data_IF_070759694212
#
_entry.id   IF_070759694212
#
_cell.length_a   1.000
_cell.length_b   1.000
_cell.length_c   1.000
_cell.angle_alpha   90.00
_cell.angle_beta   90.00
_cell.angle_gamma   90.00
#
_symmetry.space_group_name_H-M   'P 1'
#
loop_
_entity.id
_entity.type
_entity.pdbx_description
1 polymer ?
#
# COMPACT_ATOMS: atom_id res chain seq x y z
N UNK A 1 6.07 -18.91 7.05
CA UNK A 1 4.93 -18.81 6.47
C UNK A 1 4.47 -17.75 5.45
N UNK A 2 3.94 -18.02 3.81
CA UNK A 2 4.22 -17.88 2.95
C UNK A 2 3.49 -16.65 2.56
N UNK A 3 3.96 -15.59 2.06
CA UNK A 3 3.45 -14.34 1.08
C UNK A 3 1.63 -14.39 1.42
N UNK A 4 1.11 -15.83 0.80
CA UNK A 4 -0.35 -15.41 0.72
C UNK A 4 -1.36 -16.17 1.48
N UNK A 5 -0.23 -16.68 2.56
CA UNK A 5 -1.14 -17.23 3.82
C UNK A 5 -1.22 -16.09 5.14
N UNK A 6 0.13 -14.85 4.98
CA UNK A 6 -0.24 -13.53 5.66
C UNK A 6 -1.51 -12.53 5.07
N UNK A 7 -1.31 -12.43 3.83
CA UNK A 7 -2.31 -11.36 2.98
C UNK A 7 -3.67 -11.93 3.10
N UNK A 8 -4.25 -13.66 3.46
CA UNK A 8 -5.55 -13.83 3.87
C UNK A 8 -5.62 -13.85 5.56
N UNK A 9 -4.24 -13.39 6.27
CA UNK A 9 -4.31 -13.51 7.81
C UNK A 9 -4.77 -12.05 7.93
N UNK A 10 -4.62 -10.73 6.80
CA UNK A 10 -4.23 -9.63 7.11
C UNK A 10 -6.11 -9.56 6.36
N UNK A 11 -6.57 -9.80 5.88
CA UNK A 11 -7.93 -9.41 5.50
C UNK A 11 -8.94 -10.13 6.53
N UNK A 12 -8.65 -10.89 7.15
CA UNK A 12 -9.36 -11.33 8.19
C UNK A 12 -9.87 -10.28 9.83
N UNK A 13 -8.19 -9.29 9.55
CA UNK A 13 -8.22 -8.36 10.51
C UNK A 13 -9.43 -7.48 10.33
N UNK A 14 -9.93 -7.31 9.21
CA UNK A 14 -10.59 -6.37 8.27
C UNK A 14 -12.74 -6.42 8.90
N UNK A 15 -12.75 -7.44 9.70
CA UNK A 15 -13.81 -8.20 10.37
C UNK A 15 -13.72 -7.29 11.93
N UNK A 16 -12.60 -7.35 12.19
CA UNK A 16 -12.19 -6.54 13.75
C UNK A 16 -11.79 -5.28 13.79
N UNK A 17 -12.30 -4.30 14.97
CA UNK A 17 -12.09 -2.73 15.25
C UNK A 17 -11.59 -2.92 16.82
N UNK A 18 -10.52 -2.27 17.03
CA UNK A 18 -9.60 -1.48 16.09
C UNK A 18 -8.38 -2.35 15.64
N UNK A 19 -8.21 -1.53 14.26
CA UNK A 19 -6.85 -2.40 13.92
C UNK A 19 -5.46 -1.71 14.53
N UNK A 20 -4.91 -2.94 14.58
CA UNK A 20 -3.39 -2.78 14.89
C UNK A 20 -2.67 -1.66 14.71
N UNK A 21 -1.68 -0.82 15.79
CA UNK A 21 -1.06 0.39 15.44
C UNK A 21 0.33 -0.03 15.33
N UNK A 22 1.06 0.60 14.55
CA UNK A 22 2.30 0.55 14.85
C UNK A 22 3.10 1.83 15.79
N UNK A 23 4.26 1.39 16.16
CA UNK A 23 4.57 2.66 16.89
C UNK A 23 5.27 3.71 16.75
N UNK A 24 5.47 3.62 15.73
CA UNK A 24 5.67 4.82 14.90
C UNK A 24 5.21 4.95 13.11
N UNK A 25 5.29 5.75 13.42
CA UNK A 25 5.27 6.55 11.28
C UNK A 25 6.47 5.84 10.55
N UNK A 26 5.66 5.11 9.42
CA UNK A 26 6.51 4.10 8.09
C UNK A 26 7.39 5.05 7.52
N UNK A 27 8.78 4.78 7.38
CA UNK A 27 9.82 5.73 6.39
C UNK A 27 10.48 4.52 6.04
N UNK A 28 10.39 4.73 4.67
CA UNK A 28 11.40 3.61 3.86
C UNK A 28 11.31 3.54 2.48
N UNK A 29 12.25 3.07 1.49
CA UNK A 29 11.77 2.51 -0.15
C UNK A 29 11.10 4.02 -0.35
N UNK A 30 10.99 4.99 -0.48
CA UNK A 30 10.79 6.22 -1.11
C UNK A 30 9.45 6.69 -0.83
N UNK A 31 9.46 5.88 0.48
CA UNK A 31 7.69 6.18 0.73
C UNK A 31 7.48 7.04 2.43
N UNK A 32 7.40 7.88 2.56
CA UNK A 32 6.56 8.41 4.25
C UNK A 32 5.18 8.22 4.19
N UNK A 33 4.70 7.77 5.48
CA UNK A 33 3.64 7.75 5.98
C UNK A 33 3.49 8.97 7.39
N UNK A 34 2.52 9.87 7.49
CA UNK A 34 2.60 10.52 8.13
C UNK A 34 1.42 11.59 8.14
N UNK A 35 0.54 11.84 9.79
CA UNK A 35 0.15 12.26 10.41
C UNK A 35 0.23 13.96 9.81
N UNK A 36 1.56 14.59 9.94
CA UNK A 36 2.04 15.73 9.71
C UNK A 36 1.60 15.79 8.12
N UNK A 37 1.54 16.81 7.81
CA UNK A 37 1.81 17.54 6.38
C UNK A 37 3.15 17.81 6.15
N UNK A 38 3.55 17.19 4.96
CA UNK A 38 4.89 17.17 4.18
C UNK A 38 5.87 18.76 4.90
N UNK A 39 6.75 18.59 5.47
CA UNK A 39 7.51 19.41 5.40
C UNK A 39 7.77 20.72 4.47
N UNK A 40 7.85 21.86 3.70
CA UNK A 40 8.27 22.88 2.64
C UNK A 40 9.89 22.59 2.25
N UNK A 41 9.59 22.52 0.97
CA UNK A 41 10.41 22.04 0.67
C UNK A 41 12.01 22.76 0.51
N UNK A 42 13.09 22.15 0.93
CA UNK A 42 14.53 22.99 1.34
C UNK A 42 15.16 22.63 0.58
N UNK A 43 15.65 23.68 -0.08
CA UNK A 43 16.83 23.39 -1.57
C UNK A 43 17.84 22.68 -0.98
N UNK A 44 18.35 21.63 -1.89
CA UNK A 44 19.64 20.79 -1.24
C UNK A 44 19.30 19.12 -0.92
N UNK A 45 18.10 18.18 -1.05
CA UNK A 45 18.14 17.26 -0.68
C UNK A 45 18.76 16.43 -2.10
N UNK A 46 19.61 15.56 -1.04
CA UNK A 46 20.96 14.59 -2.34
C UNK A 46 19.59 13.32 -2.90
N UNK A 47 18.92 13.26 -2.20
CA UNK A 47 17.52 11.80 -2.59
C UNK A 47 16.37 12.61 -2.95
N UNK A 48 15.92 12.04 -3.99
CA UNK A 48 14.96 12.18 -4.49
C UNK A 48 13.56 12.51 -3.15
N UNK A 49 12.86 13.08 -3.77
CA UNK A 49 11.77 13.47 -2.85
C UNK A 49 10.72 12.09 -1.93
N UNK A 50 10.57 11.49 -1.72
CA UNK A 50 10.00 10.57 -0.86
C UNK A 50 8.00 10.94 -1.19
N UNK A 51 7.66 9.77 -1.42
CA UNK A 51 6.26 9.59 -1.85
C UNK A 51 5.45 9.34 -0.43
N UNK A 52 4.57 11.16 -0.12
CA UNK A 52 4.01 10.94 1.36
C UNK A 52 3.09 10.38 1.18
N UNK A 53 2.11 10.13 2.46
CA UNK A 53 0.99 9.68 2.71
C UNK A 53 0.57 10.12 3.60
N UNK A 54 0.00 11.56 3.58
CA UNK A 54 -0.53 12.10 4.43
C UNK A 54 -1.85 11.69 5.07
N UNK A 55 -2.44 11.08 6.17
CA UNK A 55 -3.34 10.86 6.86
C UNK A 55 -3.16 10.23 8.26
N UNK A 56 -4.41 11.24 8.97
CA UNK A 56 -4.94 10.56 10.55
C UNK A 56 -4.89 9.21 10.79
N UNK A 57 -4.61 7.96 10.17
CA UNK A 57 -4.81 6.88 10.48
C UNK A 57 -3.34 6.44 10.37
N UNK A 58 -2.36 7.30 10.32
CA UNK A 58 -0.64 6.50 9.51
C UNK A 58 -0.40 5.46 10.98
N UNK A 59 -0.52 5.24 11.74
CA UNK A 59 0.07 4.21 12.59
C UNK A 59 -0.62 2.83 12.10
N UNK A 60 -1.91 3.11 12.02
CA UNK A 60 -2.87 1.87 11.25
C UNK A 60 -1.77 1.28 9.94
N UNK A 61 -1.79 2.53 9.11
CA UNK A 61 -1.52 2.28 7.80
C UNK A 61 0.13 1.83 7.82
N UNK A 62 0.69 2.13 8.47
CA UNK A 62 2.26 2.40 9.27
C UNK A 62 2.29 0.60 9.36
N UNK A 63 1.84 -0.37 10.00
CA UNK A 63 1.32 -1.78 11.01
C UNK A 63 1.26 -1.87 9.81
N UNK A 64 0.03 -2.00 8.88
CA UNK A 64 0.20 -2.59 7.74
C UNK A 64 1.35 -2.73 6.56
N UNK A 65 1.86 -1.47 6.48
CA UNK A 65 3.07 -1.54 5.05
C UNK A 65 4.26 -2.40 6.30
N UNK A 66 4.60 -2.67 7.30
CA UNK A 66 5.32 -3.58 8.32
C UNK A 66 5.30 -5.22 8.18
N UNK A 67 3.48 -5.10 8.11
CA UNK A 67 3.22 -6.19 7.93
C UNK A 67 3.60 -7.50 6.87
N UNK A 68 3.35 -6.11 5.57
CA UNK A 68 3.60 -6.65 4.33
C UNK A 68 5.06 -6.68 3.78
N UNK A 69 5.70 -5.50 3.98
CA UNK A 69 6.90 -6.22 4.21
C UNK A 69 7.51 -7.06 4.87
N UNK A 70 6.90 -7.78 5.50
CA UNK A 70 8.02 -9.00 6.47
C UNK A 70 7.25 -10.44 5.79
N UNK A 71 5.81 -10.01 5.42
CA UNK A 71 5.77 -11.24 4.16
C UNK A 71 6.01 -11.50 3.04
N UNK A 72 6.47 -10.57 2.34
CA UNK A 72 7.08 -10.50 0.96
C UNK A 72 8.71 -10.31 1.20
N UNK A 73 9.28 -10.25 1.98
CA UNK A 73 10.51 -10.84 2.58
C UNK A 73 10.90 -11.49 2.58
N UNK A 74 10.03 -13.07 3.68
CA UNK A 74 9.89 -13.55 3.94
C UNK A 74 10.61 -15.15 3.27
N UNK A 75 9.49 -15.02 1.86
CA UNK A 75 9.42 -15.51 0.28
C UNK A 75 10.75 -14.79 -0.41
N UNK A 76 11.43 -13.48 -0.30
CA UNK A 76 12.24 -12.87 -0.88
C UNK A 76 11.56 -12.60 -2.03
N UNK A 77 10.69 -12.31 -2.54
CA UNK A 77 9.60 -11.48 -3.74
C UNK A 77 10.09 -10.24 -4.12
N UNK A 78 10.72 -9.60 -3.09
CA UNK A 78 11.36 -8.57 -3.53
C UNK A 78 12.63 -8.11 -3.19
N UNK A 79 13.20 -7.10 -3.97
CA UNK A 79 14.77 -7.14 -3.57
C UNK A 79 14.97 -5.53 -3.57
N UNK A 80 16.51 -5.08 -3.62
CA UNK A 80 16.90 -3.74 -3.80
C UNK A 80 15.80 -2.74 -4.87
N UNK A 81 16.01 -3.89 -6.59
CA UNK A 81 15.29 -3.31 -6.80
C UNK A 81 13.85 -2.83 -6.93
N UNK A 82 12.74 -4.30 -6.88
CA UNK A 82 11.69 -3.83 -6.59
C UNK A 82 10.90 -3.21 -5.69
N UNK A 83 11.95 -3.07 -4.65
CA UNK A 83 11.32 -2.71 -3.22
C UNK A 83 10.46 -1.32 -3.46
N UNK A 84 11.05 -0.81 -4.10
CA UNK A 84 10.65 0.75 -4.15
C UNK A 84 9.28 0.70 -5.03
N UNK A 85 9.48 0.21 -6.12
CA UNK A 85 7.58 -0.07 -6.95
C UNK A 85 6.71 -0.54 -6.12
N UNK A 86 7.07 -1.67 -5.50
CA UNK A 86 6.27 -2.48 -4.01
C UNK A 86 5.51 -1.37 -3.36
N UNK A 87 6.42 -0.69 -2.29
CA UNK A 87 6.28 0.27 -1.48
C UNK A 87 5.33 1.00 -2.21
N UNK A 88 5.69 1.86 -3.82
CA UNK A 88 5.58 3.09 -4.04
C UNK A 88 4.00 2.86 -4.84
N UNK A 89 3.95 1.58 -5.13
CA UNK A 89 2.49 1.40 -5.39
C UNK A 89 1.44 0.73 -3.84
N UNK A 90 1.76 0.46 -3.26
CA UNK A 90 1.18 0.79 -1.77
C UNK A 90 0.86 1.93 -1.37
N UNK A 91 1.32 2.93 -1.64
CA UNK A 91 1.49 4.39 -0.91
C UNK A 91 0.39 4.86 -1.98
N UNK A 92 0.71 4.62 -3.64
CA UNK A 92 -0.15 5.54 -4.70
C UNK A 92 -1.68 4.61 -4.19
N UNK A 93 -1.95 3.50 -3.73
CA UNK A 93 -3.13 2.83 -3.60
C UNK A 93 -3.62 3.87 -2.24
N UNK A 94 -3.10 3.76 -1.65
CA UNK A 94 -3.59 4.67 -0.19
C UNK A 94 -3.85 6.18 -0.15
N UNK A 95 -3.11 6.55 -1.04
CA UNK A 95 -3.48 8.50 -2.18
C UNK A 95 -4.18 8.50 -2.79
N UNK A 96 -4.50 7.21 -4.15
CA UNK A 96 -5.64 7.24 -4.68
C UNK A 96 -6.80 7.53 -3.97
N UNK A 97 -6.69 6.75 -2.59
CA UNK A 97 -7.90 6.16 -1.89
C UNK A 97 -8.60 7.41 -0.67
N UNK A 98 -7.35 7.53 -0.67
CA UNK A 98 -7.61 9.33 0.50
C UNK A 98 -8.24 10.00 -0.67
N UNK A 99 -7.91 10.27 -1.90
CA UNK A 99 -8.63 11.56 -2.84
C UNK A 99 -9.53 11.07 -3.42
N UNK A 100 -10.45 9.91 -3.53
CA UNK A 100 -11.20 9.43 -4.13
C UNK A 100 -12.36 9.31 -2.96
N UNK A 101 -12.25 8.77 -1.91
CA UNK A 101 -13.38 8.67 -0.53
C UNK A 101 -13.90 10.03 -0.28
N UNK A 102 -15.43 9.88 -0.52
CA UNK A 102 -15.89 10.66 0.39
C UNK A 102 -16.36 10.42 1.48
N UNK A 103 -15.91 9.29 1.64
CA UNK A 103 -15.66 8.71 4.09
C UNK A 103 -14.67 7.93 3.88
N UNK A 104 -13.56 8.50 4.37
CA UNK A 104 -12.52 7.99 4.69
C UNK A 104 -12.60 7.08 5.97
N UNK A 105 -12.42 6.09 6.39
CA UNK A 105 -12.36 5.27 7.54
C UNK A 105 -10.53 4.59 7.34
N UNK A 106 -10.10 4.03 8.59
CA UNK A 106 -9.20 3.34 8.81
C UNK A 106 -9.45 2.08 7.88
N UNK A 107 -10.22 1.01 7.85
CA UNK A 107 -10.75 -0.39 7.01
C UNK A 107 -10.32 0.29 5.94
N UNK A 108 -11.49 1.04 5.48
CA UNK A 108 -11.16 1.81 3.92
C UNK A 108 -9.98 1.48 3.42
N UNK A 109 -9.01 2.50 4.25
CA UNK A 109 -7.84 2.88 3.61
C UNK A 109 -6.90 1.71 4.19
N UNK A 110 -6.61 0.86 5.02
CA UNK A 110 -6.09 -0.54 4.81
C UNK A 110 -6.34 -1.57 4.16
N UNK A 111 -7.71 -1.28 3.26
CA UNK A 111 -8.45 -2.48 2.40
C UNK A 111 -7.87 -2.23 1.26
N UNK A 112 -7.64 -0.72 0.99
CA UNK A 112 -7.04 -0.17 -0.54
C UNK A 112 -5.91 -0.45 -0.69
N UNK A 113 -4.92 -0.70 0.30
CA UNK A 113 -3.81 -0.91 0.23
C UNK A 113 -3.41 -2.17 0.80
N UNK A 114 -4.65 -3.30 1.40
CA UNK A 114 -4.22 -4.74 1.06
C UNK A 114 -4.48 -5.47 -0.16
N UNK A 115 -5.96 -4.35 -0.86
CA UNK A 115 -6.01 -5.09 -2.38
C UNK A 115 -5.34 -5.00 -2.92
N UNK A 116 -4.14 -3.65 -3.05
CA UNK A 116 -2.80 -3.87 -3.98
C UNK A 116 -1.85 -4.39 -3.71
N UNK A 117 -1.69 -5.04 -2.70
CA UNK A 117 -0.59 -5.75 -2.29
C UNK A 117 -0.87 -7.43 -3.16
N UNK A 118 -2.62 -8.05 -2.73
CA UNK A 118 -2.86 -8.87 -3.33
C UNK A 118 -2.69 -8.97 -5.03
N UNK A 119 -2.97 -8.02 -5.46
CA UNK A 119 -2.63 -7.60 -7.46
C UNK A 119 -0.81 -7.69 -7.59
N UNK A 120 -0.48 -7.48 -6.76
CA UNK A 120 1.31 -7.33 -7.08
C UNK A 120 1.49 -8.43 -6.76
N UNK A 121 1.36 -9.44 -5.55
CA UNK A 121 0.91 -10.88 -5.06
C UNK A 121 0.85 -11.76 -6.60
N UNK A 122 -0.34 -11.60 -7.29
CA UNK A 122 -0.89 -12.21 -8.38
C UNK A 122 -0.33 -11.86 -9.52
N UNK A 123 0.50 -10.74 -9.97
CA UNK A 123 1.44 -10.35 -10.80
C UNK A 123 2.82 -11.22 -10.58
N UNK A 124 3.65 -10.99 -9.05
CA UNK A 124 4.43 -11.02 -9.46
C UNK A 124 4.56 -13.19 -9.71
N UNK A 125 3.17 -13.64 -9.29
CA UNK A 125 2.91 -15.03 -9.27
C UNK A 125 3.26 -15.56 -10.94
N UNK A 126 2.22 -14.78 -11.62
CA UNK A 126 2.33 -14.77 -13.12
C UNK A 126 3.52 -14.40 -13.66
N UNK A 127 4.52 -14.06 -12.98
CA UNK A 127 5.83 -13.35 -13.72
C UNK A 127 5.63 -11.85 -14.67
N UNK A 128 4.68 -11.04 -14.83
CA UNK A 128 4.16 -10.04 -14.66
C UNK A 128 4.30 -8.70 -13.58
N UNK A 129 4.81 -8.95 -12.58
CA UNK A 129 5.25 -7.79 -11.73
C UNK A 129 6.46 -7.41 -12.55
N UNK A 130 6.25 -5.95 -12.54
CA UNK A 130 7.17 -4.91 -13.68
C UNK A 130 7.68 -3.42 -12.20
N UNK A 131 8.86 -3.27 -12.54
CA UNK A 131 9.67 -2.31 -11.57
C UNK A 131 10.70 -1.73 -12.75
N UNK A 132 10.93 -0.30 -12.54
CA UNK A 132 11.97 0.37 -13.01
C UNK A 132 13.32 -0.39 -12.32
N UNK A 133 14.00 0.33 -13.66
CA UNK A 133 15.68 -0.71 -13.00
C UNK A 133 16.44 0.31 -12.19
N UNK A 134 15.96 1.83 -12.48
CA UNK A 134 16.28 2.85 -11.66
C UNK A 134 14.82 3.68 -11.49
N UNK A 135 14.66 4.12 -10.26
CA UNK A 135 13.50 4.76 -9.82
C UNK A 135 14.10 7.04 -9.35
N UNK A 136 14.37 7.24 -11.04
CA UNK A 136 15.01 8.40 -10.51
C UNK A 136 13.47 9.35 -10.71
N UNK A 137 13.63 9.84 -9.47
CA UNK A 137 12.51 11.12 -8.94
C UNK A 137 11.48 10.25 -8.12
N UNK A 138 11.74 9.17 -7.85
CA UNK A 138 10.82 8.24 -7.06
C UNK A 138 9.45 8.11 -7.76
N UNK A 139 9.83 8.14 -9.23
CA UNK A 139 8.78 7.54 -10.45
C UNK A 139 8.71 6.36 -10.18
N UNK A 140 7.67 5.79 -10.07
CA UNK A 140 7.69 3.93 -10.10
C UNK A 140 6.91 3.68 -11.57
N UNK A 141 6.67 2.08 -12.32
CA UNK A 141 5.78 1.31 -13.17
C UNK A 141 4.48 2.37 -13.17
N UNK A 142 3.84 2.04 -12.20
CA UNK A 142 2.93 2.14 -11.59
C UNK A 142 2.12 3.53 -11.92
N UNK A 143 3.18 4.90 -12.03
CA UNK A 143 2.95 5.82 -11.96
C UNK A 143 2.31 6.09 -13.41
N UNK A 144 2.43 5.32 -14.80
CA UNK A 144 2.42 5.09 -16.08
C UNK A 144 1.44 4.27 -16.08
N UNK A 145 1.05 3.61 -15.43
CA UNK A 145 -0.63 2.34 -15.60
C UNK A 145 -1.53 2.99 -15.94
N UNK A 146 -2.25 2.77 -16.95
CA UNK A 146 -3.57 3.26 -17.04
C UNK A 146 -4.79 2.58 -16.05
N UNK A 147 -5.56 4.07 -15.68
CA UNK A 147 -6.55 3.55 -14.78
C UNK A 147 -7.47 2.22 -14.83
N UNK A 148 -7.68 2.21 -15.98
CA UNK A 148 -8.20 1.19 -16.77
C UNK A 148 -7.97 -0.53 -17.04
N UNK A 149 -6.28 -0.57 -16.89
CA UNK A 149 -5.72 -1.42 -17.07
C UNK A 149 -5.39 -1.98 -15.57
N UNK A 150 -5.09 -0.90 -14.47
CA UNK A 150 -5.17 -1.62 -12.55
C UNK A 150 -5.90 -2.71 -12.50
N UNK A 151 -5.67 -3.75 -11.70
CA UNK A 151 -5.81 -4.86 -11.14
C UNK A 151 -6.22 -5.03 -9.77
N UNK A 152 -5.41 -3.66 -8.76
CA UNK A 152 -5.73 -3.70 -7.86
C UNK A 152 -6.76 -2.20 -7.22
N UNK A 153 -5.87 -1.42 -6.39
CA UNK A 153 -6.73 -0.35 -6.00
C UNK A 153 -7.67 0.55 -7.09
N UNK A 154 -8.73 0.65 -7.56
CA UNK A 154 -9.50 1.12 -8.64
C UNK A 154 -10.39 2.02 -8.10
N UNK A 155 -11.30 1.59 -6.49
CA UNK A 155 -12.14 2.80 -5.45
C UNK A 155 -12.39 1.62 -4.66
N UNK A 156 -13.08 2.16 -4.08
CA UNK A 156 -13.56 1.89 -2.34
C UNK A 156 -14.82 0.68 -2.66
N UNK A 157 -15.64 0.77 -3.76
CA UNK A 157 -17.13 -0.30 -3.57
C UNK A 157 -16.34 -1.60 -4.45
N UNK A 158 -15.51 -1.15 -5.36
CA UNK A 158 -14.78 -2.47 -5.93
C UNK A 158 -13.60 -3.41 -5.37
N UNK A 159 -13.27 -2.42 -4.22
CA UNK A 159 -12.63 -3.21 -3.20
C UNK A 159 -13.04 -3.85 -1.97
N UNK A 160 -14.34 -3.08 -1.27
CA UNK A 160 -15.58 -3.69 -0.72
C UNK A 160 -15.86 -5.22 -1.06
N UNK A 161 -16.13 -5.23 -2.69
CA UNK A 161 -16.64 -6.47 -3.39
C UNK A 161 -15.49 -7.78 -3.50
N UNK A 162 -14.34 -6.87 -3.94
CA UNK A 162 -12.89 -7.76 -4.08
C UNK A 162 -13.48 -8.70 -2.72
N UNK A 163 -13.56 -7.99 -1.31
CA UNK A 163 -13.04 -8.66 0.27
C UNK A 163 -14.45 -9.44 0.33
N UNK A 164 -15.42 -9.35 -0.22
CA UNK A 164 -16.74 -9.60 0.00
C UNK A 164 -16.69 -10.56 -0.76
N UNK A 165 -16.58 -11.24 -2.00
CA UNK A 165 -16.31 -12.14 -3.01
C UNK A 165 -15.25 -13.30 -2.28
N UNK A 166 -14.51 -12.69 -0.82
CA UNK A 166 -13.79 -13.79 -0.54
C UNK A 166 -13.80 -13.83 0.81
N UNK A 167 -15.36 -13.71 1.42
CA UNK A 167 -16.45 -13.82 2.52
C UNK A 167 -15.41 -13.17 3.54
N UNK A 168 -15.38 -12.05 3.31
CA UNK A 168 -14.89 -10.70 4.29
C UNK A 168 -14.96 -9.59 4.27
N UNK A 169 -16.00 -9.11 5.48
CA UNK A 169 -16.73 -7.74 5.45
C UNK A 169 -15.97 -6.91 6.45
N UNK A 170 -15.93 -5.88 5.70
CA UNK A 170 -14.71 -4.98 5.26
C UNK A 170 -15.45 -3.87 6.30
N UNK A 171 -15.36 -3.23 7.72
CA UNK A 171 -16.08 -2.36 8.78
C UNK A 171 -15.70 -1.03 7.87
N UNK A 172 -17.41 -0.65 8.43
CA UNK A 172 -17.14 1.01 8.10
C UNK A 172 -17.51 1.50 9.50
N UNK A 173 -15.82 2.00 9.93
CA UNK A 173 -15.72 2.60 11.22
C UNK A 173 -16.27 4.31 11.60
#
# INVERSE_FOLDING_TARGET
MKTIEELKRLEKLFEKSPLPRANREWGGADVVISRKARPKETEEEFYPEPRYVTTSYSFELSWLFERLRDAFYAEKRIDGCSKIEFFGRLANAANRCIQKSSVLTTHILCAAVLHEAFAIYEEMEEGNFRCLAVAIGNEIVDDYVDDALRTGYIGSDATLDFFRSRGVEVKND
#
